data_IF_729082432515
#
_entry.id   IF_729082432515
#
_cell.length_a   1.000
_cell.length_b   1.000
_cell.length_c   1.000
_cell.angle_alpha   90.00
_cell.angle_beta   90.00
_cell.angle_gamma   90.00
#
_symmetry.space_group_name_H-M   'P 1'
#
loop_
_entity.id
_entity.type
_entity.pdbx_description
1 polymer ?
#
# COMPACT_ATOMS: atom_id res chain seq x y z
N UNK A 1 18.54 16.94 22.66
CA UNK A 1 18.66 16.85 21.18
C UNK A 1 17.43 16.60 20.28
N UNK A 2 17.52 17.35 19.41
CA UNK A 2 16.82 17.21 18.18
C UNK A 2 16.81 16.12 17.63
N UNK A 3 15.63 15.31 17.25
CA UNK A 3 15.77 13.61 16.38
C UNK A 3 15.88 14.20 14.88
N UNK A 4 16.17 14.25 13.79
CA UNK A 4 16.02 14.74 12.70
C UNK A 4 15.58 13.61 11.34
N UNK A 5 15.71 12.45 12.34
CA UNK A 5 15.05 11.28 11.51
C UNK A 5 14.94 10.01 12.54
N UNK A 6 13.49 9.99 12.39
CA UNK A 6 12.69 8.34 13.14
C UNK A 6 12.34 7.67 12.54
N UNK A 7 12.05 6.81 12.84
CA UNK A 7 10.70 5.30 12.88
C UNK A 7 9.25 6.11 12.50
N UNK A 8 8.86 6.28 11.47
CA UNK A 8 7.08 6.29 11.25
C UNK A 8 6.04 5.85 11.90
N UNK A 9 5.21 6.42 12.51
CA UNK A 9 4.03 5.97 12.99
C UNK A 9 3.15 4.99 12.73
N UNK A 10 3.42 5.09 11.05
CA UNK A 10 2.71 3.93 10.03
C UNK A 10 3.38 2.72 10.04
N UNK A 11 4.64 2.35 10.29
CA UNK A 11 5.55 1.27 10.15
C UNK A 11 5.49 0.67 11.23
N UNK A 12 5.19 -0.87 11.08
CA UNK A 12 5.39 -1.82 12.35
C UNK A 12 6.71 -2.01 12.70
N UNK A 13 6.98 -2.53 13.97
CA UNK A 13 8.10 -3.14 14.28
C UNK A 13 8.79 -4.75 14.11
N UNK A 14 7.77 -4.81 12.78
CA UNK A 14 7.99 -6.44 12.24
C UNK A 14 9.02 -6.25 11.09
N UNK A 15 10.12 -7.20 11.39
CA UNK A 15 11.68 -6.99 10.49
C UNK A 15 10.94 -7.79 8.68
N UNK A 16 11.45 -6.52 7.77
CA UNK A 16 11.40 -6.51 6.49
C UNK A 16 11.75 -8.23 6.15
N UNK A 17 11.02 -8.88 4.74
CA UNK A 17 11.60 -9.75 4.50
C UNK A 17 12.36 -9.56 2.68
N UNK A 18 12.22 -8.27 2.55
CA UNK A 18 12.79 -7.68 1.54
C UNK A 18 14.49 -8.29 1.68
N UNK A 19 15.05 -8.41 0.27
CA UNK A 19 16.25 -8.50 0.20
C UNK A 19 17.31 -7.06 0.61
N UNK A 20 18.52 -7.46 1.02
CA UNK A 20 18.99 -6.23 1.26
C UNK A 20 19.23 -5.08 0.28
N UNK A 21 19.58 -4.02 0.60
CA UNK A 21 19.39 -2.97 -0.61
C UNK A 21 18.15 -3.02 -1.49
N UNK A 22 17.25 -3.88 -1.35
CA UNK A 22 16.05 -3.88 -2.32
C UNK A 22 15.32 -2.81 -1.81
N UNK A 23 14.83 -1.77 -3.08
CA UNK A 23 13.85 -0.58 -3.14
C UNK A 23 12.82 -1.04 -2.47
N UNK A 24 12.16 -2.03 -2.17
CA UNK A 24 11.15 -2.32 -1.04
C UNK A 24 10.91 -1.92 0.27
N UNK A 25 12.07 -1.79 0.29
CA UNK A 25 12.08 -1.26 2.19
C UNK A 25 12.26 0.40 1.84
N UNK A 26 12.73 1.09 0.82
CA UNK A 26 13.11 2.70 0.91
C UNK A 26 11.09 2.74 0.49
N UNK A 27 10.87 2.52 -0.63
CA UNK A 27 9.25 3.06 -0.79
C UNK A 27 8.39 2.62 0.38
N UNK A 28 8.47 1.23 1.35
CA UNK A 28 7.44 1.16 2.71
C UNK A 28 7.58 2.64 3.14
N UNK A 29 9.26 3.00 3.74
CA UNK A 29 9.47 4.31 4.79
C UNK A 29 8.94 5.12 3.61
N UNK A 30 8.63 5.71 2.07
CA UNK A 30 8.56 6.73 2.02
C UNK A 30 7.05 7.20 1.89
N UNK A 31 6.00 5.76 2.15
CA UNK A 31 4.55 5.64 1.61
C UNK A 31 4.49 5.99 3.16
N UNK A 32 5.17 5.28 4.08
CA UNK A 32 4.58 5.67 5.73
C UNK A 32 5.07 7.00 5.83
N UNK A 33 5.93 7.60 5.30
CA UNK A 33 6.19 8.66 5.40
C UNK A 33 5.43 10.01 4.61
N UNK A 34 4.42 9.70 3.93
CA UNK A 34 4.00 10.14 3.46
C UNK A 34 2.08 10.67 4.13
N UNK A 35 1.74 9.24 4.63
CA UNK A 35 0.96 9.19 5.21
C UNK A 35 0.78 9.57 6.69
N UNK A 36 1.93 9.73 7.18
CA UNK A 36 1.89 10.63 8.47
C UNK A 36 1.98 11.93 8.29
N UNK A 37 2.48 12.59 7.18
CA UNK A 37 2.97 13.97 7.32
C UNK A 37 0.99 14.25 6.56
N UNK A 38 0.61 13.67 6.67
CA UNK A 38 -0.94 13.62 5.86
C UNK A 38 -1.95 13.90 6.91
N UNK A 39 -1.21 13.01 8.29
CA UNK A 39 -2.21 12.84 9.32
C UNK A 39 -3.75 12.27 9.10
N UNK A 40 -3.41 11.39 8.73
CA UNK A 40 -4.26 9.84 8.38
C UNK A 40 -5.02 8.81 9.18
N UNK A 41 -4.21 8.70 10.54
CA UNK A 41 -4.13 8.36 11.42
C UNK A 41 -5.35 7.45 11.82
N UNK A 42 -5.69 6.13 11.21
CA UNK A 42 -7.00 5.65 11.47
C UNK A 42 -8.01 5.68 10.25
N UNK A 43 -7.54 6.57 9.29
CA UNK A 43 -8.33 6.71 8.23
C UNK A 43 -7.98 6.53 6.33
N UNK A 44 -6.78 5.56 7.13
CA UNK A 44 -6.41 5.24 5.97
C UNK A 44 -6.20 3.21 5.64
N UNK A 45 -6.59 2.89 4.62
CA UNK A 45 -6.83 1.32 4.12
C UNK A 45 -5.69 0.75 2.93
N UNK A 46 -4.99 0.06 3.16
CA UNK A 46 -4.32 -0.55 2.10
C UNK A 46 -4.69 -1.78 1.28
N UNK A 47 -4.39 -1.95 0.06
CA UNK A 47 -4.43 -3.15 -0.60
C UNK A 47 -3.15 -3.84 -0.78
N UNK A 48 -3.09 -4.91 0.07
CA UNK A 48 -1.74 -5.43 -0.39
C UNK A 48 -2.14 -6.28 -1.88
N UNK A 49 -0.51 -6.23 -2.93
CA UNK A 49 -0.82 -7.56 -3.62
C UNK A 49 0.23 -8.83 -3.48
N UNK A 50 0.06 -8.98 -4.61
CA UNK A 50 0.85 -10.50 -4.73
C UNK A 50 1.98 -10.32 -5.28
N UNK A 51 3.04 -10.85 -4.99
CA UNK A 51 4.61 -10.68 -4.55
C UNK A 51 5.59 -10.45 -4.06
N UNK A 52 6.62 -9.81 -3.81
CA UNK A 52 7.90 -9.49 -3.26
C UNK A 52 6.90 -8.84 -1.47
N UNK A 53 5.58 -7.82 -2.32
CA UNK A 53 5.16 -6.69 -1.16
C UNK A 53 3.98 -7.47 -0.68
N UNK A 54 3.65 -8.79 -0.81
CA UNK A 54 2.69 -9.74 -0.21
C UNK A 54 2.21 -9.44 1.32
N UNK A 55 3.33 -9.14 1.82
CA UNK A 55 3.60 -9.14 3.43
C UNK A 55 3.21 -7.70 4.30
N UNK A 56 2.57 -6.93 2.95
CA UNK A 56 2.73 -5.25 3.62
C UNK A 56 2.09 -5.12 4.42
N UNK A 57 0.84 -5.99 4.67
CA UNK A 57 -0.17 -5.94 5.63
C UNK A 57 0.91 -6.25 7.59
N UNK A 58 1.91 -6.89 7.10
CA UNK A 58 2.89 -7.08 9.06
C UNK A 58 3.48 -5.54 8.89
N UNK A 59 4.00 -4.69 7.64
CA UNK A 59 4.89 -3.83 7.83
C UNK A 59 4.20 -2.40 8.17
N UNK A 60 2.75 -2.18 7.34
CA UNK A 60 1.94 -0.77 7.62
C UNK A 60 1.07 -1.12 8.75
N UNK A 61 1.29 -0.31 9.99
CA UNK A 61 0.15 -0.25 11.44
C UNK A 61 -0.95 0.88 10.94
N UNK A 62 -1.48 0.13 9.73
CA UNK A 62 -3.17 0.47 9.50
C UNK A 62 -3.82 -0.82 8.94
N UNK A 63 -5.41 -0.44 8.49
CA UNK A 63 -6.06 -1.41 8.09
C UNK A 63 -5.32 -1.91 6.81
N UNK A 64 -5.47 -3.39 6.45
CA UNK A 64 -4.96 -3.89 5.12
C UNK A 64 -6.05 -5.07 5.13
N UNK A 65 -6.25 -4.96 3.15
CA UNK A 65 -7.04 -6.24 2.58
C UNK A 65 -5.83 -6.80 1.79
N UNK A 66 -6.22 -8.18 1.41
CA UNK A 66 -4.94 -8.13 0.62
C UNK A 66 -5.79 -9.01 -0.39
N UNK A 67 -5.62 -8.91 -1.93
CA UNK A 67 -5.96 -9.21 -3.54
C UNK A 67 -5.72 -10.34 -4.09
N UNK A 68 -6.25 -10.97 -4.84
CA UNK A 68 -5.37 -11.82 -5.98
C UNK A 68 -4.95 -10.86 -6.65
N UNK A 69 -3.80 -11.71 -6.99
CA UNK A 69 -2.82 -11.01 -8.01
C UNK A 69 -3.42 -10.43 -9.54
N UNK A 70 -3.27 -9.00 -9.41
CA UNK A 70 -3.67 -8.31 -10.71
C UNK A 70 -4.99 -7.95 -10.25
N UNK A 71 -5.77 -7.47 -8.93
CA UNK A 71 -7.16 -7.22 -8.58
C UNK A 71 -6.98 -6.73 -7.19
N UNK A 72 -5.89 -6.13 -7.18
CA UNK A 72 -5.86 -5.10 -6.32
C UNK A 72 -6.50 -3.92 -6.56
N UNK A 73 -6.90 -3.34 -7.43
CA UNK A 73 -7.36 -1.91 -8.26
C UNK A 73 -9.18 -2.49 -7.96
N UNK A 74 -9.46 -3.18 -8.17
CA UNK A 74 -10.94 -3.84 -8.54
C UNK A 74 -11.09 -3.95 -6.78
N UNK A 75 -10.17 -4.15 -5.95
CA UNK A 75 -10.71 -4.92 -4.46
C UNK A 75 -10.74 -3.32 -3.66
N UNK A 76 -9.67 -2.55 -3.98
CA UNK A 76 -9.55 -0.95 -3.84
C UNK A 76 -10.66 -0.12 -4.02
N UNK A 77 -11.22 -0.23 -5.13
CA UNK A 77 -12.88 0.61 -5.87
C UNK A 77 -13.69 -0.02 -5.09
N UNK A 78 -13.67 -1.22 -4.62
CA UNK A 78 -15.33 -2.05 -3.76
C UNK A 78 -14.78 -1.12 -2.37
N UNK A 79 -13.76 -1.42 -2.08
CA UNK A 79 -13.49 -0.93 -0.37
C UNK A 79 -13.89 0.62 -0.38
N UNK A 80 -12.88 1.41 -1.66
CA UNK A 80 -13.62 3.15 -1.13
C UNK A 80 -14.99 3.47 -1.20
N UNK A 81 -16.10 2.36 -1.95
CA UNK A 81 -17.07 2.85 -2.57
C UNK A 81 -17.76 2.39 -1.16
N UNK A 82 -16.98 1.40 -0.23
CA UNK A 82 -18.02 1.13 1.28
C UNK A 82 -17.76 2.12 2.07
N UNK A 83 -16.17 2.80 2.24
CA UNK A 83 -15.86 3.25 3.51
C UNK A 83 -16.20 4.62 3.22
N UNK A 84 -16.44 5.12 1.74
CA UNK A 84 -16.85 6.54 2.13
C UNK A 84 -15.52 7.51 1.54
N UNK A 85 -15.66 9.25 1.31
CA UNK A 85 -14.70 10.02 1.09
C UNK A 85 -13.67 10.12 2.19
N UNK A 86 -13.96 10.44 3.44
CA UNK A 86 -12.92 10.74 4.43
C UNK A 86 -11.93 10.07 4.75
N UNK A 87 -12.11 8.64 4.29
CA UNK A 87 -10.90 7.40 4.06
C UNK A 87 -9.95 7.39 3.16
N UNK A 88 -9.38 7.67 3.12
CA UNK A 88 -7.80 7.10 2.01
C UNK A 88 -7.71 5.50 1.58
N UNK A 89 -8.10 5.37 0.66
CA UNK A 89 -7.44 3.76 0.07
C UNK A 89 -6.07 3.44 -1.26
N UNK A 90 -5.07 3.06 -0.44
CA UNK A 90 -4.49 2.66 -1.96
C UNK A 90 -3.70 1.50 -1.97
N UNK A 91 -3.65 1.21 -3.31
CA UNK A 91 -2.59 -0.23 -3.43
C UNK A 91 -1.46 -0.02 -3.28
N UNK A 92 -0.97 -0.94 -3.37
CA UNK A 92 0.72 -1.24 -2.83
C UNK A 92 1.14 -2.50 -4.22
N UNK A 93 1.64 -2.27 -5.56
CA UNK A 93 1.48 -3.19 -6.51
C UNK A 93 3.29 -3.10 -6.74
N UNK A 94 3.31 -4.22 -7.03
CA UNK A 94 4.56 -5.03 -8.02
C UNK A 94 4.28 -4.47 -9.73
N UNK A 95 5.41 -4.55 -10.13
CA UNK A 95 5.08 -4.88 -11.68
C UNK A 95 4.27 -5.33 -12.50
N UNK A 96 4.52 -6.58 -11.83
CA UNK A 96 3.45 -7.95 -12.41
C UNK A 96 2.35 -7.87 -11.84
N UNK A 97 1.78 -7.10 -10.67
CA UNK A 97 0.27 -6.99 -10.30
C UNK A 97 -0.16 -5.81 -11.38
N UNK A 98 0.67 -5.15 -11.93
CA UNK A 98 0.56 -3.93 -12.27
C UNK A 98 0.06 -3.67 -14.06
N UNK A 99 1.51 -4.27 -14.50
CA UNK A 99 1.26 -4.57 -15.73
C UNK A 99 1.10 -5.73 -16.53
N UNK A 100 1.46 -6.56 -15.95
CA UNK A 100 1.19 -8.16 -16.35
C UNK A 100 -0.19 -8.89 -16.72
N UNK A 101 -1.18 -8.72 -15.20
CA UNK A 101 -2.10 -9.00 -14.99
C UNK A 101 -3.27 -8.33 -14.25
N UNK A 102 -2.82 -7.28 -14.17
CA UNK A 102 -3.93 -6.56 -13.74
C UNK A 102 -5.06 -5.85 -14.23
N UNK A 103 -5.92 -6.58 -13.49
CA UNK A 103 -7.70 -6.93 -14.58
C UNK A 103 -8.23 -5.14 -15.02
N UNK A 104 -7.39 -4.19 -14.08
CA UNK A 104 -7.75 -3.12 -14.78
C UNK A 104 -6.76 -2.27 -15.76
N UNK A 105 -5.85 -3.00 -16.38
CA UNK A 105 -4.96 -2.69 -17.52
C UNK A 105 -5.66 -3.42 -18.72
N UNK A 106 -5.97 -4.62 -18.64
CA UNK A 106 -6.95 -5.16 -19.49
C UNK A 106 -8.49 -5.06 -19.72
N UNK A 107 -8.98 -4.12 -18.82
CA UNK A 107 -10.73 -3.26 -19.40
C UNK A 107 -10.66 -2.18 -19.48
N UNK A 108 -11.20 -2.24 -20.12
CA UNK A 108 -11.66 -0.32 -20.56
C UNK A 108 -11.59 0.49 -19.71
N UNK A 109 -10.91 1.30 -19.48
CA UNK A 109 -10.70 2.62 -18.58
C UNK A 109 -11.85 3.59 -18.89
N UNK A 110 -12.72 4.04 -17.82
CA UNK A 110 -13.67 5.00 -18.46
C UNK A 110 -12.60 6.52 -18.52
N UNK A 111 -11.48 6.67 -18.67
CA UNK A 111 -10.88 7.49 -19.49
C UNK A 111 -10.29 7.43 -20.56
N UNK A 112 -10.83 6.26 -21.19
CA UNK A 112 -10.20 6.18 -22.47
C UNK A 112 -11.26 6.38 -23.43
#
# INVERSE_FOLDING_TARGET
>A
MAVLFEKTKLLTDKQFHYCPGCNHGIIHRLVAEVIDEMNLDGKVIGVAPVGCSVFAYDYFNCDMYEAAHGRAPAVATGVKRAVGPDTMVFTYQGDGDLASICLLYTSPSPRD
#
